data_IF_893684103290
#
_entry.id   IF_893684103290
#
_cell.length_a   1.000
_cell.length_b   1.000
_cell.length_c   1.000
_cell.angle_alpha   90.00
_cell.angle_beta   90.00
_cell.angle_gamma   90.00
#
_symmetry.space_group_name_H-M   'P 1'
#
loop_
_entity.id
_entity.type
_entity.pdbx_description
1 polymer ?
#
# COMPACT_ATOMS: atom_id res chain seq x y z
N UNK A 1 12.94 -11.68 -6.49
CA UNK A 1 13.16 -10.87 -7.87
C UNK A 1 14.03 -9.56 -8.17
N UNK A 2 15.27 -9.33 -7.05
CA UNK A 2 16.28 -8.44 -7.54
C UNK A 2 15.94 -6.54 -7.83
N UNK A 3 15.13 -6.48 -7.45
CA UNK A 3 14.20 -5.30 -7.83
C UNK A 3 13.75 -4.72 -6.20
N UNK A 4 14.34 -3.78 -5.47
CA UNK A 4 14.63 -3.25 -4.59
C UNK A 4 13.07 -2.20 -4.63
N UNK A 5 12.04 -2.62 -3.89
CA UNK A 5 10.70 -2.07 -3.75
C UNK A 5 11.35 -0.34 -3.60
N UNK A 6 10.20 0.70 -3.65
CA UNK A 6 10.55 1.85 -3.76
C UNK A 6 9.90 2.15 -2.19
N UNK A 7 8.99 1.48 -1.72
CA UNK A 7 8.27 1.53 -0.39
C UNK A 7 9.18 1.41 0.67
N UNK A 8 10.43 -0.02 1.00
CA UNK A 8 11.00 -0.63 1.63
C UNK A 8 11.93 0.53 2.13
N UNK A 9 12.71 1.29 0.94
CA UNK A 9 13.76 2.15 1.30
C UNK A 9 13.38 3.36 1.95
N UNK A 10 11.82 3.88 1.76
CA UNK A 10 11.05 5.13 2.13
C UNK A 10 10.31 4.32 3.89
N UNK A 11 10.11 3.58 4.16
CA UNK A 11 9.45 2.61 5.33
C UNK A 11 10.87 2.61 5.94
N UNK A 12 12.08 2.29 5.95
CA UNK A 12 13.01 1.48 6.47
C UNK A 12 13.69 3.50 7.22
N UNK A 13 13.54 4.64 6.02
CA UNK A 13 13.79 5.52 6.78
C UNK A 13 13.33 6.45 7.74
N UNK A 14 11.46 6.00 7.40
CA UNK A 14 10.87 6.77 8.59
C UNK A 14 10.89 5.64 9.55
N UNK A 15 11.05 4.38 9.67
CA UNK A 15 11.13 3.94 10.67
C UNK A 15 12.65 4.24 11.72
N UNK A 16 13.26 4.66 11.12
CA UNK A 16 14.64 4.93 11.66
C UNK A 16 14.72 6.39 12.62
N UNK A 17 13.71 7.32 11.58
CA UNK A 17 13.78 8.58 12.36
C UNK A 17 12.72 8.38 13.47
N UNK A 18 11.25 7.61 13.02
CA UNK A 18 10.61 6.91 14.43
C UNK A 18 11.30 7.02 15.67
N UNK A 19 12.43 5.61 15.65
CA UNK A 19 12.86 5.25 16.52
C UNK A 19 13.82 6.08 17.57
N UNK A 20 14.47 7.25 16.53
CA UNK A 20 15.25 8.28 17.99
C UNK A 20 14.31 9.00 18.47
N UNK A 21 13.10 9.33 17.54
CA UNK A 21 12.50 10.34 18.19
C UNK A 21 12.40 10.94 19.58
N UNK A 22 12.05 9.66 20.19
CA UNK A 22 11.73 9.56 21.43
C UNK A 22 13.19 9.65 22.72
N UNK A 23 14.28 9.26 22.13
CA UNK A 23 15.69 9.65 22.61
C UNK A 23 16.35 10.60 22.66
N UNK A 24 16.20 11.76 21.28
CA UNK A 24 17.03 12.25 20.78
C UNK A 24 17.70 12.90 21.82
N UNK A 25 17.25 13.75 22.41
CA UNK A 25 17.70 14.61 23.18
C UNK A 25 18.61 13.69 24.39
N UNK A 26 18.69 12.68 24.56
CA UNK A 26 19.26 11.91 25.79
C UNK A 26 20.07 10.99 25.22
N UNK A 27 20.92 10.92 23.73
CA UNK A 27 21.42 9.70 23.27
C UNK A 27 22.88 10.71 22.56
N UNK A 28 23.85 10.01 22.57
CA UNK A 28 24.74 10.25 21.63
C UNK A 28 24.66 10.05 19.96
N UNK A 29 25.51 10.61 19.07
CA UNK A 29 25.33 10.89 17.29
C UNK A 29 25.33 9.03 17.38
N UNK A 30 26.25 8.31 17.69
CA UNK A 30 26.56 6.81 17.29
C UNK A 30 25.79 6.17 18.23
N UNK A 31 24.86 6.33 19.45
CA UNK A 31 23.69 5.50 19.72
C UNK A 31 22.28 5.97 18.62
N UNK A 32 22.27 7.27 18.16
CA UNK A 32 21.33 7.77 17.63
C UNK A 32 21.55 7.38 16.49
N UNK A 33 22.34 7.05 15.42
CA UNK A 33 22.78 6.44 14.31
C UNK A 33 22.26 4.44 14.11
N UNK A 34 22.40 4.02 15.59
CA UNK A 34 22.28 2.42 15.91
C UNK A 34 20.83 2.24 15.98
N UNK A 35 20.47 3.02 16.78
CA UNK A 35 18.68 3.05 17.46
C UNK A 35 18.34 3.29 15.41
N UNK A 36 18.74 4.45 14.60
CA UNK A 36 17.62 4.19 13.54
C UNK A 36 18.20 3.36 12.58
N UNK A 37 19.34 2.72 12.94
CA UNK A 37 19.81 1.89 11.80
C UNK A 37 18.55 0.32 12.13
N UNK A 38 18.64 0.03 13.76
CA UNK A 38 18.36 -1.14 14.19
C UNK A 38 16.56 -0.74 13.63
N UNK A 39 15.80 0.15 13.91
CA UNK A 39 14.41 0.68 13.70
C UNK A 39 14.51 0.64 11.95
N UNK A 40 15.10 1.18 11.51
CA UNK A 40 15.04 1.11 9.60
C UNK A 40 14.93 -0.47 9.15
N UNK A 41 15.83 -1.00 9.71
CA UNK A 41 16.20 -2.85 9.82
C UNK A 41 14.80 -3.45 9.90
N UNK A 42 13.99 -3.19 11.01
CA UNK A 42 12.94 -3.58 11.57
C UNK A 42 11.87 -3.68 10.41
N UNK A 43 11.50 -3.49 9.78
CA UNK A 43 10.44 -2.88 9.03
C UNK A 43 10.28 -4.30 8.34
N UNK A 44 11.65 -5.28 7.55
CA UNK A 44 11.84 -6.36 6.76
C UNK A 44 10.98 -7.21 7.79
N UNK A 45 11.49 -7.97 9.49
CA UNK A 45 10.59 -8.33 10.00
C UNK A 45 8.94 -8.76 9.94
N UNK A 46 8.93 -6.92 10.37
CA UNK A 46 7.64 -6.53 10.59
C UNK A 46 6.84 -6.79 9.63
N UNK A 47 6.97 -6.55 8.52
CA UNK A 47 6.34 -6.86 6.79
C UNK A 47 5.82 -8.22 7.01
N UNK A 48 6.77 -9.16 7.02
CA UNK A 48 6.59 -10.54 7.14
C UNK A 48 6.01 -11.17 7.68
N UNK A 49 5.80 -9.99 9.17
CA UNK A 49 5.20 -11.08 10.17
C UNK A 49 3.36 -10.28 9.72
N UNK A 50 3.18 -9.36 9.65
CA UNK A 50 1.99 -8.86 8.70
C UNK A 50 1.71 -9.92 7.50
N UNK A 51 2.16 -9.85 6.44
CA UNK A 51 1.95 -11.06 5.55
C UNK A 51 1.15 -12.33 6.53
N UNK A 52 2.47 -12.92 7.02
CA UNK A 52 2.04 -14.64 7.70
C UNK A 52 0.52 -14.30 8.90
N UNK A 53 0.28 -13.11 9.32
CA UNK A 53 -0.82 -12.89 9.43
C UNK A 53 -2.07 -12.56 9.13
N UNK A 54 -1.99 -12.50 7.74
CA UNK A 54 -3.07 -11.78 6.87
C UNK A 54 -3.62 -10.45 6.98
N UNK A 55 -2.50 -9.42 7.95
CA UNK A 55 -2.93 -8.16 8.42
C UNK A 55 -2.63 -7.21 6.85
N UNK A 56 -3.48 -6.19 6.25
CA UNK A 56 -3.25 -5.44 5.38
C UNK A 56 -3.08 -3.63 5.88
N UNK A 57 -2.01 -3.61 5.46
CA UNK A 57 -1.01 -2.26 5.69
C UNK A 57 -0.70 -1.81 4.66
N UNK A 58 -1.56 -0.72 3.43
CA UNK A 58 -1.48 -0.46 2.47
C UNK A 58 -0.18 0.67 2.47
N UNK A 59 -0.18 1.04 3.85
CA UNK A 59 1.30 2.05 3.51
C UNK A 59 2.72 1.44 4.24
N UNK A 60 2.36 0.78 5.14
CA UNK A 60 3.57 0.28 6.41
C UNK A 60 3.43 1.00 7.49
N UNK A 61 2.62 1.31 7.80
CA UNK A 61 1.91 2.31 9.26
C UNK A 61 2.72 1.59 10.35
N UNK A 62 1.70 -0.02 10.48
CA UNK A 62 2.24 -0.31 11.53
C UNK A 62 4.02 -0.73 11.69
N UNK A 63 4.63 -1.10 10.60
CA UNK A 63 6.05 -1.52 10.66
C UNK A 63 6.40 -0.05 11.02
N UNK A 64 6.36 1.01 10.62
CA UNK A 64 7.31 2.18 11.28
C UNK A 64 6.51 2.62 12.19
N UNK A 65 5.41 2.90 12.48
CA UNK A 65 5.08 3.41 13.46
C UNK A 65 4.67 2.79 15.13
N UNK A 66 4.63 1.87 15.22
CA UNK A 66 4.08 0.50 16.07
C UNK A 66 5.67 0.04 16.26
N UNK A 67 6.17 -0.82 15.30
CA UNK A 67 7.07 -1.20 15.70
C UNK A 67 8.47 -0.67 15.39
N UNK A 68 8.54 0.62 15.37
CA UNK A 68 9.76 1.92 14.93
C UNK A 68 9.35 2.43 16.51
N UNK A 69 8.53 2.88 17.05
CA UNK A 69 8.01 3.29 18.11
C UNK A 69 7.92 2.32 19.66
N UNK A 70 7.85 1.19 19.60
CA UNK A 70 8.61 0.31 20.25
C UNK A 70 10.31 0.36 20.77
N UNK A 71 10.30 -0.12 19.66
CA UNK A 71 11.70 0.27 19.63
C UNK A 71 12.63 1.57 20.45
N UNK A 72 11.93 2.37 19.67
CA UNK A 72 12.65 3.58 20.08
C UNK A 72 12.26 4.22 21.78
N UNK A 73 10.86 3.47 22.17
CA UNK A 73 10.22 3.93 23.41
C UNK A 73 11.48 2.94 24.69
N UNK A 74 12.08 1.97 24.12
CA UNK A 74 13.21 1.01 24.67
C UNK A 74 14.20 1.31 24.39
N UNK A 75 14.90 1.62 23.46
CA UNK A 75 15.97 2.65 23.10
C UNK A 75 15.96 3.83 24.80
N UNK A 76 15.31 4.29 24.88
CA UNK A 76 15.46 5.01 25.73
C UNK A 76 16.22 4.58 26.95
N UNK A 77 15.35 3.40 27.74
CA UNK A 77 15.56 2.26 28.47
C UNK A 77 16.89 2.34 28.33
N UNK A 78 17.39 1.77 27.32
CA UNK A 78 18.67 0.77 26.82
C UNK A 78 20.01 1.96 27.07
N UNK A 79 20.02 3.34 25.85
CA UNK A 79 20.70 3.59 25.94
C UNK A 79 20.85 5.26 26.47
N UNK A 80 19.80 5.67 26.65
CA UNK A 80 19.82 7.18 27.47
C UNK A 80 20.68 7.28 28.24
N UNK A 81 21.21 8.78 28.59
CA UNK A 81 21.75 9.29 29.63
C UNK A 81 21.03 9.60 30.70
N UNK A 82 21.11 8.25 31.82
CA UNK A 82 20.64 8.91 33.19
C UNK A 82 20.34 10.33 33.57
N UNK A 83 21.79 11.11 33.50
CA UNK A 83 21.43 12.77 34.28
C UNK A 83 20.83 13.58 33.43
N UNK A 84 20.70 13.11 32.20
CA UNK A 84 19.70 14.30 31.19
C UNK A 84 18.55 13.43 31.26
N UNK A 85 17.98 12.04 31.46
CA UNK A 85 16.72 11.52 31.76
C UNK A 85 15.87 11.77 33.08
N UNK A 86 17.05 12.02 34.35
CA UNK A 86 16.99 13.04 35.55
C UNK A 86 15.65 11.73 36.72
N UNK A 87 15.09 10.54 36.01
CA UNK A 87 14.47 10.23 36.71
C UNK A 87 14.99 9.43 37.84
N UNK A 88 16.47 8.77 38.35
CA UNK A 88 16.78 8.80 39.21
C UNK A 88 17.31 6.94 39.47
N UNK A 89 16.27 6.60 37.72
CA UNK A 89 16.30 5.02 38.25
C UNK A 89 17.28 4.05 37.65
N UNK A 90 17.80 3.24 38.44
CA UNK A 90 18.76 2.09 36.98
C UNK A 90 18.16 1.68 36.11
N UNK A 91 19.41 1.66 35.44
CA UNK A 91 18.95 0.87 33.92
C UNK A 91 17.98 0.15 33.78
N UNK A 92 17.44 -0.67 34.52
CA UNK A 92 16.65 -2.15 34.37
C UNK A 92 15.45 -1.38 34.85
N UNK A 93 15.34 -0.44 35.85
CA UNK A 93 14.35 -0.08 36.25
C UNK A 93 13.67 0.94 35.38
N UNK A 94 14.28 1.59 34.11
CA UNK A 94 14.51 2.85 33.62
C UNK A 94 13.65 2.10 31.88
N UNK A 95 14.54 0.60 32.00
CA UNK A 95 14.02 -0.08 31.09
C UNK A 95 12.60 -0.78 30.92
N UNK A 96 12.08 -1.03 32.85
CA UNK A 96 10.63 -1.51 32.72
C UNK A 96 9.74 -0.58 33.16
N UNK A 97 10.49 0.63 32.99
CA UNK A 97 9.42 1.70 33.02
C UNK A 97 9.12 2.24 31.50
N UNK A 98 9.76 2.02 30.53
CA UNK A 98 9.01 2.11 29.17
C UNK A 98 8.97 0.90 28.62
N UNK A 99 9.01 -0.03 29.49
CA UNK A 99 8.04 -1.19 28.84
C UNK A 99 6.60 -0.91 29.12
N UNK A 100 6.20 -0.64 30.63
CA UNK A 100 5.12 0.00 30.99
C UNK A 100 4.55 0.87 30.68
N UNK A 101 5.10 2.00 29.84
CA UNK A 101 4.66 2.79 29.04
C UNK A 101 4.09 2.44 27.43
N UNK A 102 5.39 1.43 27.12
CA UNK A 102 4.61 1.49 25.86
C UNK A 102 3.25 -0.02 26.80
N UNK A 103 3.05 -0.60 27.46
CA UNK A 103 1.67 -1.50 28.06
C UNK A 103 0.83 -0.76 27.93
N UNK A 104 0.62 0.39 28.43
CA UNK A 104 -0.40 0.83 29.12
C UNK A 104 -0.93 1.81 27.90
N UNK A 105 -0.01 3.07 27.44
CA UNK A 105 0.03 3.84 26.10
C UNK A 105 -0.78 2.52 24.87
N UNK A 106 -0.11 1.86 24.73
CA UNK A 106 -0.74 0.63 23.50
C UNK A 106 -1.88 -0.13 23.80
N UNK A 107 -2.54 -0.36 25.11
CA UNK A 107 -3.45 -0.93 25.42
C UNK A 107 -4.45 0.14 25.19
N UNK A 108 -4.54 1.57 25.84
CA UNK A 108 -5.03 2.79 25.75
C UNK A 108 -5.47 2.97 24.26
N UNK A 109 -4.66 3.63 23.35
CA UNK A 109 -4.71 3.83 22.28
C UNK A 109 -5.25 2.60 21.20
N UNK A 110 -4.96 1.42 21.56
CA UNK A 110 -5.67 0.37 20.77
C UNK A 110 -7.30 0.47 21.00
N UNK A 111 -7.29 0.27 22.23
CA UNK A 111 -9.20 0.48 22.94
C UNK A 111 -9.66 1.42 22.54
N UNK A 112 -9.52 2.73 22.45
CA UNK A 112 -10.00 3.87 22.31
C UNK A 112 -9.92 4.19 20.19
N UNK A 113 -8.89 3.65 19.46
CA UNK A 113 -9.27 3.44 18.43
C UNK A 113 -10.50 2.88 17.89
N UNK A 114 -10.03 1.03 18.49
CA UNK A 114 -11.24 0.54 18.31
C UNK A 114 -12.75 0.28 18.53
N UNK A 115 -12.80 0.99 19.55
CA UNK A 115 -14.08 1.23 20.05
C UNK A 115 -14.90 2.72 18.91
N UNK A 116 -14.12 3.54 18.90
CA UNK A 116 -14.22 4.56 18.05
C UNK A 116 -14.95 4.06 16.65
N UNK A 117 -13.32 3.71 16.22
CA UNK A 117 -13.81 2.97 14.70
C UNK A 117 -15.45 1.92 14.91
N UNK A 118 -15.20 1.00 15.66
CA UNK A 118 -16.40 0.47 15.88
C UNK A 118 -17.48 0.88 16.14
N UNK A 119 -17.46 2.15 16.97
CA UNK A 119 -18.95 2.83 16.73
C UNK A 119 -19.03 3.77 15.30
N UNK A 120 -18.49 4.08 15.30
CA UNK A 120 -18.51 5.11 14.14
C UNK A 120 -18.87 3.86 12.58
N UNK A 121 -18.54 2.61 12.90
CA UNK A 121 -19.05 1.89 11.41
C UNK A 121 -20.29 1.14 11.46
N UNK A 122 -20.78 1.40 13.05
CA UNK A 122 -22.14 1.44 13.05
C UNK A 122 -23.10 2.49 12.52
N UNK A 123 -22.45 3.56 12.75
CA UNK A 123 -23.37 4.84 11.54
C UNK A 123 -23.08 4.92 10.40
N UNK A 124 -21.77 4.96 9.50
CA UNK A 124 -21.45 4.92 8.23
C UNK A 124 -20.66 3.68 8.10
N UNK A 125 -20.89 3.17 6.87
CA UNK A 125 -19.83 1.85 6.48
C UNK A 125 -18.60 2.45 6.27
N UNK A 126 -17.33 1.87 6.63
CA UNK A 126 -15.93 1.82 6.54
C UNK A 126 -15.61 1.18 5.24
N UNK A 127 -15.73 0.83 5.12
CA UNK A 127 -15.56 -0.20 3.57
C UNK A 127 -16.56 -0.32 2.63
N UNK A 128 -15.85 0.44 1.56
CA UNK A 128 -16.86 0.14 0.40
C UNK A 128 -17.68 -0.80 -0.28
N UNK A 129 -18.28 -1.08 -0.89
CA UNK A 129 -18.78 -2.26 -2.02
C UNK A 129 -17.70 -2.99 -2.54
N UNK A 130 -17.91 -4.63 -2.24
CA UNK A 130 -17.32 -5.24 -3.15
C UNK A 130 -16.85 -4.97 -4.93
N UNK A 131 -18.01 -4.45 -5.23
CA UNK A 131 -18.56 -3.78 -6.33
C UNK A 131 -17.67 -2.62 -6.73
N UNK A 132 -17.58 -1.83 -5.78
CA UNK A 132 -17.30 -0.54 -5.62
C UNK A 132 -15.56 -0.84 -5.78
N UNK A 133 -15.00 -1.58 -5.29
CA UNK A 133 -13.96 -1.99 -4.25
C UNK A 133 -12.82 -3.05 -5.85
N UNK A 134 -13.97 -3.86 -6.61
CA UNK A 134 -13.50 -4.11 -8.16
C UNK A 134 -13.35 -2.61 -9.39
N UNK A 135 -14.42 -2.15 -9.03
CA UNK A 135 -14.59 -0.84 -10.02
C UNK A 135 -13.28 0.41 -9.67
N UNK A 136 -12.59 -0.16 -8.40
CA UNK A 136 -11.72 1.05 -7.88
C UNK A 136 -12.22 2.03 -7.65
N UNK A 137 -11.29 2.71 -6.27
CA UNK A 137 -11.44 3.68 -5.45
C UNK A 137 -12.37 5.33 -6.18
N UNK A 138 -10.46 4.96 -6.93
CA UNK A 138 -10.79 6.67 -7.76
C UNK A 138 -12.47 6.81 -8.60
N UNK A 139 -12.91 5.77 -8.72
CA UNK A 139 -14.18 6.10 -9.57
C UNK A 139 -15.14 6.13 -8.68
N UNK A 140 -15.23 5.52 -7.89
CA UNK A 140 -16.41 4.93 -7.06
C UNK A 140 -16.49 5.83 -6.02
N UNK A 141 -15.41 6.65 -5.25
CA UNK A 141 -15.11 7.60 -4.35
C UNK A 141 -15.48 9.10 -5.16
N UNK A 142 -14.64 9.04 -6.07
CA UNK A 142 -13.87 10.68 -6.78
C UNK A 142 -14.99 10.88 -7.83
N UNK A 143 -15.02 9.73 -8.40
CA UNK A 143 -15.56 9.88 -10.54
C UNK A 143 -14.49 10.49 -10.89
N UNK A 144 -13.22 9.95 -10.64
CA UNK A 144 -11.76 10.23 -11.26
C UNK A 144 -12.00 9.37 -12.77
N UNK A 145 -12.08 10.58 -13.70
CA UNK A 145 -11.68 9.93 -15.32
C UNK A 145 -10.18 10.16 -15.56
N UNK A 146 -9.79 8.78 -15.54
CA UNK A 146 -8.31 8.49 -16.33
C UNK A 146 -8.26 7.99 -17.14
N UNK A 147 -7.54 7.96 -18.35
CA UNK A 147 -7.30 7.30 -19.52
C UNK A 147 -7.42 5.96 -19.69
N UNK A 148 -6.78 4.91 -18.43
CA UNK A 148 -6.89 3.75 -18.28
C UNK A 148 -8.56 3.53 -17.47
N UNK A 149 -9.15 4.65 -17.03
CA UNK A 149 -10.12 4.03 -17.05
C UNK A 149 -11.57 3.67 -18.27
N UNK A 150 -11.15 5.26 -18.88
CA UNK A 150 -11.86 5.12 -20.39
C UNK A 150 -11.54 4.06 -21.26
N UNK A 151 -10.23 3.73 -21.10
CA UNK A 151 -9.70 2.24 -21.58
C UNK A 151 -10.41 1.33 -21.77
N UNK A 152 -10.59 0.88 -20.32
CA UNK A 152 -11.44 -0.40 -19.62
C UNK A 152 -12.65 -0.33 -20.06
N UNK A 153 -13.64 0.86 -19.61
CA UNK A 153 -14.78 1.14 -20.73
C UNK A 153 -15.27 0.93 -21.94
N UNK A 154 -14.10 1.34 -22.82
CA UNK A 154 -14.51 1.08 -24.15
C UNK A 154 -13.94 -0.65 -24.23
N UNK A 155 -12.74 -1.20 -23.49
CA UNK A 155 -13.10 -2.47 -23.69
C UNK A 155 -14.35 -3.41 -23.14
N UNK A 156 -14.54 -2.69 -22.07
CA UNK A 156 -15.97 -3.95 -21.47
C UNK A 156 -17.17 -3.49 -21.96
N UNK A 157 -17.17 -2.68 -22.86
CA UNK A 157 -18.52 -2.47 -24.01
C UNK A 157 -18.43 -2.96 -25.63
N UNK A 158 -17.32 -3.11 -25.80
CA UNK A 158 -16.79 -4.12 -26.73
C UNK A 158 -17.12 -5.41 -26.37
N UNK A 159 -16.81 -5.51 -25.09
CA UNK A 159 -16.83 -7.43 -24.62
C UNK A 159 -18.11 -7.74 -24.43
N UNK A 160 -19.26 -6.85 -23.91
CA UNK A 160 -20.76 -7.03 -23.75
C UNK A 160 -21.48 -7.22 -25.29
N UNK A 161 -21.30 -6.10 -25.93
CA UNK A 161 -21.55 -5.41 -27.02
C UNK A 161 -21.48 -6.93 -28.39
N UNK A 162 -20.01 -7.48 -28.42
CA UNK A 162 -19.30 -8.18 -29.47
C UNK A 162 -18.81 -6.97 -30.50
N UNK A 163 -19.24 -5.77 -30.43
CA UNK A 163 -19.00 -4.69 -31.06
C UNK A 163 -17.57 -4.02 -31.53
N UNK A 164 -16.86 -4.70 -32.67
CA UNK A 164 -15.03 -4.50 -32.52
C UNK A 164 -15.15 -3.19 -33.39
N UNK A 165 -15.71 -2.76 -34.04
CA UNK A 165 -15.74 -1.59 -35.34
C UNK A 165 -15.08 -0.51 -35.13
N UNK A 166 -14.91 -0.30 -33.66
CA UNK A 166 -13.91 1.31 -33.56
C UNK A 166 -13.33 1.00 -32.70
N UNK A 167 -11.76 1.80 -32.40
CA UNK A 167 -10.24 1.52 -31.74
C UNK A 167 -10.69 2.35 -30.69
N UNK A 168 -10.03 1.81 -29.56
CA UNK A 168 -10.19 3.01 -28.18
C UNK A 168 -8.95 3.88 -28.14
N UNK A 169 -9.13 5.12 -27.33
CA UNK A 169 -8.91 6.09 -27.72
C UNK A 169 -7.42 6.22 -27.18
N UNK A 170 -6.39 6.90 -28.11
CA UNK A 170 -4.39 6.74 -27.75
C UNK A 170 -4.29 8.13 -27.09
N UNK A 171 -3.72 7.71 -25.72
CA UNK A 171 -3.46 9.30 -25.19
C UNK A 171 -2.01 8.86 -25.31
N UNK A 172 -0.89 10.17 -26.71
CA UNK A 172 0.04 10.22 -26.73
C UNK A 172 0.78 9.91 -25.43
N UNK A 173 2.16 9.49 -25.75
CA UNK A 173 3.26 9.18 -24.41
C UNK A 173 3.00 9.54 -23.34
N UNK A 174 1.80 8.30 -23.19
CA UNK A 174 1.58 7.82 -21.86
C UNK A 174 1.61 6.12 -21.77
N UNK A 175 1.59 5.34 -21.06
CA UNK A 175 1.58 3.99 -20.62
C UNK A 175 0.02 3.43 -20.81
N UNK A 176 -0.75 3.93 -20.91
CA UNK A 176 -2.29 3.64 -21.05
C UNK A 176 -2.41 3.54 -22.52
N UNK A 177 -2.07 4.62 -23.37
CA UNK A 177 -1.47 4.77 -24.88
C UNK A 177 -0.76 3.49 -25.38
N UNK A 178 -0.15 3.13 -25.33
CA UNK A 178 0.90 2.12 -25.52
C UNK A 178 0.00 0.93 -25.81
N UNK A 179 -1.11 0.80 -24.42
CA UNK A 179 -1.67 -0.48 -24.04
C UNK A 179 -2.94 -0.22 -25.08
N UNK A 180 -3.33 0.89 -25.25
CA UNK A 180 -4.74 1.18 -26.08
C UNK A 180 -3.90 0.99 -27.76
N UNK A 181 -2.84 1.10 -28.39
CA UNK A 181 -2.30 1.02 -29.45
C UNK A 181 -1.91 -0.41 -29.97
N UNK A 182 -1.42 -1.35 -28.78
CA UNK A 182 -1.26 -2.51 -28.83
C UNK A 182 -2.54 -3.38 -29.38
N UNK A 183 -3.61 -2.83 -28.09
CA UNK A 183 -4.97 -3.68 -28.73
C UNK A 183 -5.65 -3.33 -29.53
N UNK A 184 -5.38 -1.94 -30.32
CA UNK A 184 -5.80 -1.56 -31.49
C UNK A 184 -5.14 -2.27 -32.44
N UNK A 185 -4.13 -2.35 -32.63
CA UNK A 185 -3.42 -3.78 -33.11
C UNK A 185 -4.38 -4.95 -33.49
N UNK A 186 -4.33 -5.66 -32.13
CA UNK A 186 -5.06 -6.83 -31.87
C UNK A 186 -6.51 -6.84 -32.76
N UNK A 187 -7.11 -5.73 -32.56
CA UNK A 187 -8.80 -5.82 -32.53
C UNK A 187 -8.36 -5.45 -34.11
N UNK A 188 -7.54 -4.69 -34.85
CA UNK A 188 -7.50 -4.65 -36.50
C UNK A 188 -7.21 -6.18 -36.96
N UNK A 189 -6.39 -7.01 -36.58
CA UNK A 189 -5.92 -8.61 -36.68
C UNK A 189 -7.14 -9.38 -36.75
N UNK A 190 -8.16 -8.91 -35.29
CA UNK A 190 -9.60 -9.83 -35.10
C UNK A 190 -10.26 -9.64 -36.60
N UNK A 191 -10.46 -8.35 -36.76
CA UNK A 191 -11.21 -8.05 -37.92
C UNK A 191 -11.09 -8.51 -39.09
N UNK A 192 -9.68 -8.69 -39.29
CA UNK A 192 -9.41 -8.62 -40.85
C UNK A 192 -10.01 -9.96 -40.90
N UNK A 193 -9.77 -11.34 -39.49
CA UNK A 193 -9.93 -12.43 -39.74
C UNK A 193 -11.37 -13.04 -39.65
N UNK A 194 -11.97 -11.88 -38.89
CA UNK A 194 -13.60 -12.22 -38.91
C UNK A 194 -14.13 -12.13 -40.58
N UNK A 195 -13.68 -11.35 -41.53
CA UNK A 195 -14.05 -10.62 -42.33
C UNK A 195 -13.26 -11.99 -43.63
N UNK A 196 -12.21 -12.26 -43.38
CA UNK A 196 -12.22 -13.75 -44.40
C UNK A 196 -12.68 -14.81 -44.04
N UNK A 197 -13.31 -15.19 -42.79
CA UNK A 197 -13.90 -15.99 -42.73
C UNK A 197 -15.21 -15.80 -43.39
N UNK A 198 -15.91 -15.02 -42.58
CA UNK A 198 -16.81 -13.88 -43.95
C UNK A 198 -17.37 -14.88 -45.09
N UNK A 199 -16.02 -13.90 -45.99
CA UNK A 199 -15.88 -14.35 -47.01
C UNK A 199 -15.94 -15.44 -47.82
N UNK A 200 -15.16 -16.71 -47.14
CA UNK A 200 -15.07 -17.98 -47.22
C UNK A 200 -16.25 -18.89 -46.82
N UNK A 201 -17.10 -18.20 -45.92
CA UNK A 201 -18.23 -18.83 -45.55
C UNK A 201 -19.55 -18.48 -46.86
N UNK A 202 -19.43 -17.32 -47.69
CA UNK A 202 -19.98 -16.84 -48.63
C UNK A 202 -19.78 -17.64 -49.90
N UNK A 203 -18.50 -18.00 -49.93
CA UNK A 203 -18.06 -18.84 -51.03
C UNK A 203 -18.65 -20.53 -50.59
N UNK A 204 -18.45 -20.32 -50.04
CA UNK A 204 -18.92 -22.10 -49.98
C UNK A 204 -20.71 -22.16 -49.88
N UNK A 205 -21.31 -21.20 -49.51
CA UNK A 205 -22.72 -20.82 -49.90
C UNK A 205 -23.08 -21.16 -51.13
N UNK A 206 -22.32 -20.02 -51.94
CA UNK A 206 -22.36 -20.06 -53.70
C UNK A 206 -22.46 -21.26 -54.19
N UNK A 207 -21.16 -22.51 -53.85
CA UNK A 207 -20.80 -23.15 -54.41
C UNK A 207 -21.64 -24.42 -54.12
N UNK A 208 -22.92 -24.54 -53.54
CA UNK A 208 -23.63 -25.30 -53.00
C UNK A 208 -25.18 -25.15 -53.53
#
# INVERSE_FOLDING_TARGET
>A
DGYAEATQPLNGSLAGLVSITAGCHAVNEWQAALIGLVGGLMIIPADALLEKLKIDDAVGAIPVHLFGGIWGTLAVGIFGDAKILGTGLSRVEQIGAQLTGILVVGAFAFSVAYLLLYLLGRIHPLRVSPEDEKTGLNISEHRARTDLIDLFFVMDHQKQTGDLTYDVPVEPFTEVGQIAERYNEVLKKVRETLDENTKAKAEIIEAY
#
